data_IF_466105112299
#
_entry.id   IF_466105112299
#
_cell.length_a   1.000
_cell.length_b   1.000
_cell.length_c   1.000
_cell.angle_alpha   90.00
_cell.angle_beta   90.00
_cell.angle_gamma   90.00
#
_symmetry.space_group_name_H-M   'P 1'
#
loop_
_entity.id
_entity.type
_entity.pdbx_description
1 polymer ?
#
# COMPACT_ATOMS: atom_id res chain seq x y z
N UNK A 1 -26.40 8.94 -54.55
CA UNK A 1 -25.58 8.48 -53.85
C UNK A 1 -26.72 8.07 -52.14
N UNK A 2 -26.83 6.96 -52.12
CA UNK A 2 -27.61 6.19 -50.94
C UNK A 2 -26.75 6.80 -49.81
N UNK A 3 -27.45 7.38 -48.59
CA UNK A 3 -26.98 8.01 -47.61
C UNK A 3 -27.28 7.20 -46.25
N UNK A 4 -26.69 7.21 -45.48
CA UNK A 4 -26.53 6.21 -44.24
C UNK A 4 -26.84 6.49 -42.88
N UNK A 5 -27.65 7.44 -42.24
CA UNK A 5 -27.77 7.80 -40.96
C UNK A 5 -28.16 6.86 -39.87
N UNK A 6 -27.59 5.97 -40.02
CA UNK A 6 -28.12 4.74 -38.96
C UNK A 6 -27.18 4.75 -37.77
N UNK A 7 -26.55 4.01 -37.09
CA UNK A 7 -25.75 2.92 -36.06
C UNK A 7 -25.28 2.03 -36.89
N UNK A 8 -24.68 1.34 -37.60
CA UNK A 8 -23.85 0.36 -37.81
C UNK A 8 -23.27 -0.43 -37.03
N UNK A 9 -23.13 -1.99 -37.21
CA UNK A 9 -21.84 -3.01 -36.38
C UNK A 9 -20.77 -2.79 -37.60
N UNK A 10 -19.65 -2.38 -36.83
CA UNK A 10 -18.58 -2.54 -37.31
C UNK A 10 -17.54 -3.31 -35.93
N UNK A 11 -16.59 -3.84 -37.29
CA UNK A 11 -15.08 -4.80 -36.26
C UNK A 11 -14.08 -3.97 -36.49
N UNK A 12 -13.41 -3.62 -35.47
CA UNK A 12 -12.01 -2.89 -35.57
C UNK A 12 -11.00 -4.07 -36.32
N UNK A 13 -10.20 -3.79 -37.31
CA UNK A 13 -9.45 -4.44 -38.46
C UNK A 13 -7.64 -4.05 -38.01
N UNK A 14 -7.66 -2.58 -37.58
CA UNK A 14 -6.35 -1.93 -37.38
C UNK A 14 -6.66 -1.10 -36.34
N UNK A 15 -5.55 -0.59 -35.46
CA UNK A 15 -5.61 0.79 -34.89
C UNK A 15 -4.19 1.65 -35.10
N UNK A 16 -3.58 1.22 -35.93
CA UNK A 16 -2.52 1.85 -36.10
C UNK A 16 -2.79 3.19 -37.04
N UNK A 17 -3.22 3.66 -36.28
CA UNK A 17 -3.42 5.65 -37.20
C UNK A 17 -1.87 6.43 -37.17
N UNK A 18 -1.68 6.46 -38.92
CA UNK A 18 -0.38 7.52 -38.53
C UNK A 18 -0.97 9.24 -38.64
N UNK A 19 -1.82 9.33 -38.20
CA UNK A 19 -2.30 10.60 -38.28
C UNK A 19 -2.60 11.43 -37.19
N UNK A 20 -2.45 10.27 -35.59
CA UNK A 20 -2.59 10.15 -34.48
C UNK A 20 -3.71 11.11 -33.87
N UNK A 21 -5.32 10.49 -34.74
CA UNK A 21 -6.62 11.27 -34.76
C UNK A 21 -7.13 10.20 -33.26
N UNK A 22 -6.39 9.37 -33.29
CA UNK A 22 -7.25 8.23 -32.46
C UNK A 22 -8.60 7.40 -32.98
N UNK A 23 -8.34 7.21 -34.85
CA UNK A 23 -8.85 6.51 -35.64
C UNK A 23 -8.86 5.07 -35.58
N UNK A 24 -9.46 4.55 -35.78
CA UNK A 24 -9.77 2.54 -35.95
C UNK A 24 -9.84 2.73 -37.49
N UNK A 25 -9.27 1.71 -38.03
CA UNK A 25 -9.54 0.99 -39.34
C UNK A 25 -10.69 0.21 -38.52
N UNK A 26 -11.77 -0.10 -39.32
CA UNK A 26 -13.42 -0.73 -39.62
C UNK A 26 -14.00 -1.19 -40.69
N UNK A 27 -14.59 -2.51 -39.99
CA UNK A 27 -15.52 -3.41 -41.05
C UNK A 27 -16.48 -3.15 -40.57
N UNK A 28 -17.36 -2.25 -41.80
CA UNK A 28 -18.98 -2.35 -41.62
C UNK A 28 -19.54 -2.87 -42.70
N UNK A 29 -19.66 -4.32 -42.67
CA UNK A 29 -20.20 -5.29 -43.91
C UNK A 29 -21.79 -4.67 -44.67
N UNK A 30 -22.37 -4.10 -43.65
CA UNK A 30 -23.77 -3.58 -44.04
C UNK A 30 -23.91 -2.25 -45.06
N UNK A 31 -22.45 -1.37 -44.81
CA UNK A 31 -22.49 -0.28 -45.97
C UNK A 31 -21.53 0.06 -46.41
N UNK A 32 -20.48 -0.61 -46.28
CA UNK A 32 -19.51 -0.99 -47.08
C UNK A 32 -19.01 -2.26 -47.19
N UNK A 33 -19.46 -3.21 -47.07
CA UNK A 33 -19.89 -4.33 -48.05
C UNK A 33 -18.51 -5.21 -47.43
N UNK A 34 -18.56 -6.30 -47.51
CA UNK A 34 -17.45 -7.64 -47.03
C UNK A 34 -16.23 -7.44 -47.61
N UNK A 35 -15.39 -7.66 -46.73
CA UNK A 35 -13.70 -7.26 -46.89
C UNK A 35 -13.07 -5.91 -46.93
N UNK A 36 -14.31 -4.37 -47.37
CA UNK A 36 -13.69 -3.05 -47.01
C UNK A 36 -13.52 -2.92 -45.89
N UNK A 37 -13.24 -2.20 -45.45
CA UNK A 37 -12.66 -1.46 -44.31
C UNK A 37 -12.34 0.14 -44.90
N UNK A 38 -12.83 1.11 -43.36
CA UNK A 38 -12.53 2.82 -43.94
C UNK A 38 -11.60 2.95 -42.48
N UNK A 39 -10.60 4.03 -42.49
CA UNK A 39 -10.76 5.02 -41.49
C UNK A 39 -12.06 5.70 -40.55
N UNK A 40 -12.13 5.41 -39.56
CA UNK A 40 -13.21 6.33 -38.61
C UNK A 40 -13.03 7.26 -37.49
N UNK A 41 -13.47 8.19 -37.43
CA UNK A 41 -12.90 9.00 -37.01
C UNK A 41 -13.76 8.91 -35.57
N UNK A 42 -13.09 9.31 -34.35
CA UNK A 42 -13.17 9.13 -32.97
C UNK A 42 -14.74 10.04 -32.83
N UNK A 43 -15.58 9.57 -31.90
CA UNK A 43 -16.48 10.30 -31.36
C UNK A 43 -16.65 10.15 -29.74
N UNK A 44 -15.80 10.98 -29.12
CA UNK A 44 -15.18 10.74 -27.74
C UNK A 44 -16.22 11.29 -26.82
N UNK A 45 -16.73 11.14 -25.70
CA UNK A 45 -17.10 11.78 -25.05
C UNK A 45 -16.65 13.08 -24.45
N UNK A 46 -15.20 13.22 -24.43
CA UNK A 46 -14.07 14.04 -24.40
C UNK A 46 -13.39 14.08 -24.78
N UNK A 47 -13.34 15.33 -25.65
CA UNK A 47 -11.83 16.22 -26.11
C UNK A 47 -11.41 17.71 -26.15
N UNK A 48 -9.96 17.43 -26.22
CA UNK A 48 -9.56 18.81 -26.04
C UNK A 48 -8.02 19.16 -26.41
N UNK A 49 -7.77 20.42 -26.70
CA UNK A 49 -6.03 20.24 -26.52
C UNK A 49 -5.65 19.90 -25.42
N UNK A 50 -4.80 18.76 -25.52
CA UNK A 50 -3.95 18.58 -24.51
C UNK A 50 -5.21 17.57 -23.20
N UNK A 51 -6.43 17.25 -23.27
CA UNK A 51 -7.46 17.11 -22.76
C UNK A 51 -8.71 16.03 -23.08
N UNK A 52 -8.98 15.01 -22.66
CA UNK A 52 -9.79 13.84 -23.33
C UNK A 52 -9.89 12.81 -22.78
N UNK A 53 -10.93 12.12 -23.19
CA UNK A 53 -11.11 10.66 -22.87
C UNK A 53 -10.15 9.86 -24.05
N UNK A 54 -9.08 9.42 -23.72
CA UNK A 54 -8.22 8.80 -25.27
C UNK A 54 -8.72 7.20 -24.64
N UNK A 55 -9.48 6.45 -25.40
CA UNK A 55 -10.31 5.09 -24.88
C UNK A 55 -10.49 4.57 -26.41
N UNK A 56 -9.04 4.32 -27.14
CA UNK A 56 -8.91 3.54 -28.50
C UNK A 56 -9.54 2.17 -28.13
N UNK A 57 -10.36 1.64 -29.20
CA UNK A 57 -10.80 0.35 -28.86
C UNK A 57 -9.93 -0.92 -29.65
N UNK A 58 -9.34 -2.41 -28.21
CA UNK A 58 -8.40 -2.90 -29.15
C UNK A 58 -8.60 -3.90 -30.52
N UNK A 59 -7.88 -4.02 -31.85
CA UNK A 59 -8.15 -4.56 -32.60
C UNK A 59 -9.32 -6.11 -32.69
N UNK A 60 -10.58 -6.13 -33.14
CA UNK A 60 -11.34 -7.64 -33.16
C UNK A 60 -12.67 -6.46 -32.01
N UNK A 61 -12.16 -5.41 -31.95
CA UNK A 61 -13.54 -5.13 -30.97
C UNK A 61 -14.54 -5.22 -31.84
N UNK A 62 -15.92 -5.08 -31.09
CA UNK A 62 -17.02 -4.19 -31.68
C UNK A 62 -17.35 -2.98 -31.45
N UNK A 63 -17.76 -2.40 -32.35
CA UNK A 63 -18.27 -0.99 -32.36
C UNK A 63 -19.29 -0.48 -33.05
N UNK A 64 -20.07 0.60 -32.95
CA UNK A 64 -20.49 1.46 -33.31
C UNK A 64 -20.25 2.68 -34.51
N UNK A 65 -20.93 2.45 -35.83
CA UNK A 65 -20.22 3.29 -36.84
C UNK A 65 -21.52 4.03 -37.53
N UNK A 66 -21.14 5.35 -37.05
CA UNK A 66 -21.71 6.46 -38.12
C UNK A 66 -21.28 6.78 -39.16
N UNK A 67 -21.72 7.93 -40.17
CA UNK A 67 -20.94 8.46 -41.39
C UNK A 67 -21.10 9.91 -41.14
N UNK A 68 -20.65 11.01 -41.31
CA UNK A 68 -20.40 12.13 -41.45
C UNK A 68 -22.07 12.81 -42.39
N UNK A 69 -22.85 13.29 -41.93
CA UNK A 69 -23.93 13.61 -43.21
C UNK A 69 -24.49 12.25 -43.84
N UNK A 70 -24.38 11.04 -43.20
CA UNK A 70 -24.74 9.46 -44.06
C UNK A 70 -23.89 9.56 -44.94
N UNK A 71 -22.73 10.37 -45.21
CA UNK A 71 -21.67 10.16 -46.43
C UNK A 71 -20.72 8.72 -45.64
N UNK A 72 -20.85 7.63 -47.22
CA UNK A 72 -19.93 6.16 -46.16
C UNK A 72 -18.33 6.39 -46.60
N UNK A 73 -17.72 7.65 -47.15
CA UNK A 73 -16.38 7.32 -47.22
C UNK A 73 -16.00 8.38 -46.12
N UNK A 74 -17.11 8.57 -44.82
CA UNK A 74 -16.71 9.71 -43.78
C UNK A 74 -17.15 8.78 -42.48
N UNK A 75 -17.08 7.68 -41.83
CA UNK A 75 -16.98 6.91 -41.19
C UNK A 75 -16.31 7.59 -39.73
N UNK A 76 -17.36 7.50 -38.87
CA UNK A 76 -17.05 7.33 -36.97
C UNK A 76 -17.54 6.78 -36.59
N UNK A 77 -17.01 6.53 -35.36
CA UNK A 77 -16.75 5.43 -34.08
C UNK A 77 -17.10 6.01 -33.26
N UNK A 78 -18.54 5.46 -32.32
CA UNK A 78 -19.46 6.27 -31.32
C UNK A 78 -19.67 5.06 -30.50
N UNK A 79 -18.42 4.50 -29.64
CA UNK A 79 -18.78 3.29 -29.02
C UNK A 79 -18.05 1.76 -29.07
N UNK A 80 -18.17 1.44 -28.40
CA UNK A 80 -18.22 -0.02 -28.14
C UNK A 80 -19.27 -0.45 -27.80
N UNK A 81 -19.65 -2.40 -27.96
CA UNK A 81 -20.61 -3.02 -27.49
C UNK A 81 -19.93 -4.45 -27.47
N UNK A 82 -20.14 -5.28 -26.41
CA UNK A 82 -20.24 -6.52 -26.19
C UNK A 82 -20.56 -7.77 -26.83
N UNK A 83 -19.96 -8.46 -27.67
CA UNK A 83 -20.01 -9.67 -28.33
C UNK A 83 -20.67 -10.69 -26.92
N UNK A 84 -21.31 -11.79 -27.70
CA UNK A 84 -21.19 -12.76 -26.89
C UNK A 84 -20.25 -13.42 -26.34
N UNK A 85 -20.41 -13.35 -24.98
CA UNK A 85 -19.45 -13.99 -23.96
C UNK A 85 -18.38 -12.81 -23.77
N UNK A 86 -18.40 -11.92 -24.39
CA UNK A 86 -17.32 -10.65 -24.20
C UNK A 86 -17.01 -9.77 -22.99
N UNK A 87 -18.62 -9.83 -22.38
CA UNK A 87 -18.60 -8.87 -21.14
C UNK A 87 -17.80 -9.42 -20.04
N UNK A 88 -16.67 -8.98 -19.67
CA UNK A 88 -15.97 -9.23 -18.06
C UNK A 88 -16.36 -10.29 -17.08
N UNK A 89 -15.65 -11.24 -17.13
CA UNK A 89 -16.71 -12.21 -16.06
C UNK A 89 -16.68 -12.04 -14.52
N UNK A 90 -16.19 -10.94 -13.86
CA UNK A 90 -16.76 -10.60 -13.24
C UNK A 90 -18.42 -9.92 -12.53
N UNK A 91 -18.57 -9.68 -13.73
CA UNK A 91 -20.28 -9.49 -14.02
C UNK A 91 -21.31 -10.62 -14.38
N UNK A 92 -20.85 -11.70 -15.19
CA UNK A 92 -21.29 -12.74 -15.81
C UNK A 92 -21.87 -13.30 -14.42
N UNK A 93 -21.31 -13.64 -13.43
CA UNK A 93 -21.77 -14.05 -12.23
C UNK A 93 -22.69 -13.28 -10.90
N UNK A 94 -22.99 -12.28 -12.00
CA UNK A 94 -24.21 -11.25 -11.06
C UNK A 94 -24.70 -10.79 -11.74
N UNK A 95 -25.35 -11.50 -12.62
CA UNK A 95 -26.53 -10.95 -14.12
C UNK A 95 -27.93 -10.31 -13.24
N UNK A 96 -27.93 -10.45 -12.00
CA UNK A 96 -28.95 -9.97 -11.98
C UNK A 96 -28.66 -8.71 -11.01
N UNK A 97 -27.71 -8.49 -10.69
CA UNK A 97 -27.30 -7.52 -9.67
C UNK A 97 -26.39 -6.57 -10.48
N UNK A 98 -26.24 -6.21 -11.76
CA UNK A 98 -25.14 -5.52 -12.86
C UNK A 98 -25.10 -3.69 -12.56
N UNK A 99 -26.33 -3.77 -11.90
CA UNK A 99 -26.27 -2.27 -11.17
C UNK A 99 -25.71 -1.72 -10.04
N UNK A 100 -25.01 -2.70 -9.58
CA UNK A 100 -24.34 -2.59 -8.02
C UNK A 100 -22.96 -2.87 -8.58
N UNK A 101 -22.34 -3.25 -9.70
CA UNK A 101 -20.78 -3.23 -10.21
C UNK A 101 -20.53 -2.44 -11.28
N UNK A 102 -19.94 -1.29 -11.25
CA UNK A 102 -19.06 -0.88 -12.49
C UNK A 102 -17.70 -0.83 -12.66
N UNK A 103 -17.22 -1.13 -13.49
CA UNK A 103 -15.47 -0.96 -13.95
C UNK A 103 -15.14 -0.28 -15.04
N UNK A 104 -13.93 -0.09 -14.95
CA UNK A 104 -13.01 0.54 -16.12
C UNK A 104 -11.85 -0.54 -16.12
N UNK A 105 -12.07 -1.13 -17.55
CA UNK A 105 -11.14 -2.49 -17.35
C UNK A 105 -10.29 -2.33 -18.30
N UNK A 106 -9.17 -2.18 -18.49
CA UNK A 106 -7.96 -2.90 -19.73
C UNK A 106 -7.46 -4.03 -19.48
N UNK A 107 -6.30 -4.65 -20.63
CA UNK A 107 -5.91 -6.00 -20.15
C UNK A 107 -5.50 -6.57 -19.07
N UNK A 108 -4.90 -5.65 -17.97
CA UNK A 108 -4.35 -6.16 -17.04
C UNK A 108 -4.42 -4.92 -16.08
N UNK A 109 -5.11 -3.88 -15.84
CA UNK A 109 -5.66 -2.60 -15.02
C UNK A 109 -7.09 -2.67 -15.16
N UNK A 110 -8.08 -2.69 -13.79
CA UNK A 110 -8.86 -2.47 -13.28
C UNK A 110 -9.30 -1.66 -12.21
N UNK A 111 -9.93 -0.89 -12.42
CA UNK A 111 -10.89 0.71 -11.11
C UNK A 111 -12.33 0.05 -11.65
N UNK A 112 -12.72 -0.84 -9.91
CA UNK A 112 -13.63 -0.89 -10.17
C UNK A 112 -14.50 -0.46 -8.92
N UNK A 113 -15.78 0.43 -8.93
CA UNK A 113 -17.15 0.63 -8.18
C UNK A 113 -17.95 -0.30 -7.72
N UNK A 114 -17.93 -0.54 -6.53
CA UNK A 114 -19.06 -1.51 -6.14
C UNK A 114 -19.41 -1.25 -4.47
N UNK A 115 -21.44 -1.67 -5.11
CA UNK A 115 -22.19 -2.08 -3.72
C UNK A 115 -22.65 -3.10 -3.51
N UNK A 116 -22.07 -4.02 -3.73
CA UNK A 116 -22.45 -5.51 -3.91
C UNK A 116 -21.83 -6.10 -2.37
N UNK A 117 -22.91 -6.46 -1.72
CA UNK A 117 -22.96 -7.05 -0.59
C UNK A 117 -21.17 -7.84 -0.16
N UNK A 118 -20.41 -7.57 0.90
CA UNK A 118 -19.31 -8.82 0.60
C UNK A 118 -18.29 -8.53 -0.28
N UNK A 119 -18.22 -6.88 -0.71
CA UNK A 119 -17.52 -6.21 -1.96
C UNK A 119 -17.93 -4.71 -1.78
N UNK A 120 -18.00 -4.32 -0.74
CA UNK A 120 -18.41 -2.84 -1.49
C UNK A 120 -17.33 -2.15 -1.05
N UNK A 121 -17.09 -0.96 -2.17
CA UNK A 121 -16.24 0.38 -2.02
C UNK A 121 -15.44 0.39 -3.20
N UNK A 122 -14.43 0.57 -3.23
CA UNK A 122 -13.44 1.09 -4.53
C UNK A 122 -12.30 0.18 -4.89
N UNK A 123 -11.70 -0.66 -5.66
CA UNK A 123 -10.76 -1.54 -6.16
C UNK A 123 -10.11 -0.81 -7.32
N UNK A 124 -8.79 -0.64 -7.35
CA UNK A 124 -7.79 -0.53 -8.44
C UNK A 124 -7.12 -2.00 -8.29
N UNK A 125 -6.92 -2.64 -9.31
CA UNK A 125 -6.33 -3.61 -9.62
C UNK A 125 -5.12 -3.67 -10.81
N UNK A 126 -3.89 -3.75 -10.29
CA UNK A 126 -3.31 -4.05 -11.62
C UNK A 126 -2.39 -5.28 -11.81
N UNK A 127 -2.53 -6.29 -12.79
CA UNK A 127 -2.24 -7.41 -13.42
C UNK A 127 -1.02 -7.75 -14.54
N UNK A 128 -1.18 -9.07 -15.00
CA UNK A 128 -0.49 -9.61 -16.11
C UNK A 128 -1.61 -9.09 -17.32
N UNK A 129 -1.10 -8.35 -18.17
CA UNK A 129 0.47 -8.60 -18.73
C UNK A 129 1.17 -7.18 -18.53
N UNK A 130 0.30 -6.28 -17.66
CA UNK A 130 0.72 -5.09 -17.77
C UNK A 130 2.02 -4.99 -15.98
N UNK A 131 1.74 -6.14 -15.54
CA UNK A 131 3.08 -5.98 -14.66
C UNK A 131 2.77 -7.51 -14.21
N UNK A 132 4.44 -7.90 -13.77
CA UNK A 132 4.62 -9.29 -13.43
C UNK A 132 4.09 -9.75 -12.36
N UNK A 133 4.36 -8.65 -11.05
CA UNK A 133 3.72 -9.22 -9.68
C UNK A 133 2.42 -8.14 -9.65
N UNK A 134 1.48 -8.63 -9.43
CA UNK A 134 0.05 -8.15 -9.27
C UNK A 134 -0.19 -6.66 -7.78
N UNK A 135 -0.49 -5.89 -7.97
CA UNK A 135 -1.02 -4.66 -7.18
C UNK A 135 -2.43 -4.82 -6.87
N UNK A 136 -2.25 -4.42 -5.69
CA UNK A 136 -3.95 -3.83 -5.53
C UNK A 136 -4.01 -2.83 -4.38
N UNK A 137 -5.03 -1.81 -4.67
CA UNK A 137 -5.32 -0.99 -3.77
C UNK A 137 -7.05 -1.20 -3.52
N UNK A 138 -7.46 -0.84 -2.08
CA UNK A 138 -8.83 -1.07 -2.07
C UNK A 138 -9.31 -0.01 -0.97
N UNK A 139 -10.47 0.82 -0.74
CA UNK A 139 -11.14 1.26 -0.25
C UNK A 139 -12.55 0.65 0.26
N UNK A 140 -12.73 0.36 1.72
CA UNK A 140 -13.80 -0.65 1.65
C UNK A 140 -14.39 -0.05 3.62
N UNK A 141 -15.62 -0.54 3.56
CA UNK A 141 -15.74 -0.36 5.10
C UNK A 141 -14.62 -0.75 6.65
N UNK A 142 -13.51 -1.62 5.92
CA UNK A 142 -12.98 -2.01 7.09
C UNK A 142 -11.77 -0.92 7.06
N UNK A 143 -11.52 -0.33 5.57
CA UNK A 143 -10.42 0.51 5.89
C UNK A 143 -9.85 0.84 4.38
N UNK A 144 -8.50 1.53 4.59
CA UNK A 144 -7.87 1.40 3.37
C UNK A 144 -6.79 0.46 3.11
N UNK A 145 -6.64 -0.18 2.02
CA UNK A 145 -5.40 -1.48 1.99
C UNK A 145 -4.76 -0.94 0.40
N UNK A 146 -3.08 -1.00 0.98
CA UNK A 146 -2.26 -0.77 -0.52
C UNK A 146 -1.20 -2.28 -0.34
N UNK A 147 -1.55 -3.17 -1.29
CA UNK A 147 -1.22 -4.75 -1.61
C UNK A 147 -0.02 -4.77 -2.30
N UNK A 148 1.04 -5.43 -2.15
CA UNK A 148 1.79 -5.80 -3.32
C UNK A 148 2.01 -7.15 -3.11
N UNK A 149 1.16 -8.26 -3.69
CA UNK A 149 0.90 -9.58 -3.60
C UNK A 149 1.48 -10.09 -2.04
N UNK A 150 0.39 -9.67 -1.60
CA UNK A 150 0.44 -10.40 -0.18
C UNK A 150 2.41 -10.24 1.05
N UNK A 151 3.04 -9.42 -0.15
CA UNK A 151 4.39 -9.25 0.60
C UNK A 151 4.26 -8.10 1.03
N UNK A 152 4.00 -7.13 0.55
CA UNK A 152 4.21 -5.87 0.87
C UNK A 152 2.79 -4.90 1.31
N UNK A 153 2.03 -4.91 2.69
CA UNK A 153 1.01 -4.22 2.74
C UNK A 153 0.96 -3.08 3.47
N UNK A 154 0.35 -1.89 3.26
CA UNK A 154 0.50 -0.89 3.81
C UNK A 154 -1.37 -0.81 4.46
N UNK A 155 -1.50 -0.60 5.53
CA UNK A 155 -3.27 -0.81 5.68
C UNK A 155 -3.73 0.33 6.71
N UNK A 156 -4.47 0.88 6.62
CA UNK A 156 -5.13 2.23 7.47
C UNK A 156 -6.33 2.25 7.66
N UNK A 157 -6.90 1.63 8.90
CA UNK A 157 -8.49 1.22 9.84
C UNK A 157 -8.67 2.87 10.51
N UNK A 158 -9.81 2.58 11.41
CA UNK A 158 -9.89 3.78 12.24
C UNK A 158 -8.80 3.60 13.00
N UNK A 159 -7.90 2.76 13.99
CA UNK A 159 -7.37 2.53 15.11
C UNK A 159 -5.80 2.05 14.87
N UNK A 160 -5.87 1.74 13.84
CA UNK A 160 -3.97 1.36 12.97
C UNK A 160 -4.19 1.99 11.76
N UNK A 161 -2.61 2.40 11.68
CA UNK A 161 -1.74 2.54 10.42
C UNK A 161 -0.60 1.41 10.71
N UNK A 162 -0.35 0.43 9.69
CA UNK A 162 0.40 -0.45 9.59
C UNK A 162 0.85 -0.93 8.24
N UNK A 163 2.33 -0.93 8.09
CA UNK A 163 3.10 -1.63 7.17
C UNK A 163 3.97 -2.75 7.32
N UNK A 164 3.11 -3.82 6.61
CA UNK A 164 3.63 -5.21 6.94
C UNK A 164 4.98 -5.48 5.54
N UNK A 165 5.91 -6.08 5.96
CA UNK A 165 6.86 -5.79 4.40
C UNK A 165 7.40 -7.27 4.93
N UNK A 166 6.79 -8.33 4.38
CA UNK A 166 7.01 -10.15 4.35
C UNK A 166 6.78 -10.16 6.06
N UNK A 167 7.15 -11.31 6.34
CA UNK A 167 6.44 -11.97 8.01
C UNK A 167 7.29 -11.26 9.23
N UNK A 168 8.17 -10.51 8.35
CA UNK A 168 9.44 -10.35 9.47
C UNK A 168 9.33 -8.42 9.84
N UNK A 169 9.31 -7.62 9.02
CA UNK A 169 9.23 -6.04 8.91
C UNK A 169 8.36 -4.99 9.25
N UNK A 170 7.96 -4.49 10.23
CA UNK A 170 6.65 -4.17 10.59
C UNK A 170 6.46 -2.85 10.89
N UNK A 171 5.74 -1.48 10.95
CA UNK A 171 5.71 -0.10 11.67
C UNK A 171 4.31 -0.36 11.97
N UNK A 172 3.76 -0.34 13.00
CA UNK A 172 2.52 0.05 13.35
C UNK A 172 2.54 1.42 14.15
N UNK A 173 1.30 2.23 13.98
CA UNK A 173 1.03 3.25 14.65
C UNK A 173 -0.36 3.05 15.49
N UNK A 174 -0.90 2.96 16.45
CA UNK A 174 -2.07 2.35 17.06
C UNK A 174 -2.59 3.29 17.92
N UNK A 175 -3.86 3.76 18.48
CA UNK A 175 -4.05 4.35 19.11
C UNK A 175 -2.67 4.85 20.79
N UNK A 176 -2.56 4.17 21.29
CA UNK A 176 -1.92 3.97 22.59
C UNK A 176 -0.07 3.06 22.14
N UNK A 177 0.29 3.32 21.14
CA UNK A 177 1.56 2.45 20.80
C UNK A 177 1.82 2.87 19.39
N UNK A 178 3.14 3.18 19.30
CA UNK A 178 3.59 3.16 18.14
C UNK A 178 5.25 2.43 18.53
N UNK A 179 5.37 1.37 16.97
CA UNK A 179 6.03 0.13 17.17
C UNK A 179 6.76 -0.19 15.60
N UNK A 180 8.47 -0.10 15.81
CA UNK A 180 9.03 -0.60 14.63
C UNK A 180 9.97 -2.25 14.90
N UNK A 181 9.45 -2.93 14.26
CA UNK A 181 9.61 -4.32 14.22
C UNK A 181 10.29 -5.05 13.48
N UNK A 182 11.66 -5.64 13.71
CA UNK A 182 12.35 -6.80 13.01
C UNK A 182 12.91 -7.45 13.30
N UNK A 183 11.98 -8.89 12.97
CA UNK A 183 12.50 -10.28 13.93
C UNK A 183 12.19 -10.20 15.20
N UNK A 184 13.29 -9.71 16.17
CA UNK A 184 13.94 -9.78 17.70
C UNK A 184 14.27 -8.10 17.85
N UNK A 185 14.10 -7.28 16.72
CA UNK A 185 14.38 -5.85 17.36
C UNK A 185 13.19 -5.35 17.15
N UNK A 186 13.40 -4.57 18.33
CA UNK A 186 11.71 -3.60 18.84
C UNK A 186 12.19 -2.41 18.86
N UNK A 187 11.48 -1.26 18.34
CA UNK A 187 11.60 0.06 19.07
C UNK A 187 10.02 0.22 19.27
N UNK A 188 9.73 0.29 21.07
CA UNK A 188 8.43 1.03 21.22
C UNK A 188 8.10 2.13 21.93
N UNK A 189 7.07 2.82 21.40
CA UNK A 189 6.70 4.19 21.92
C UNK A 189 5.44 4.05 22.72
N UNK A 190 5.14 4.02 24.01
CA UNK A 190 3.73 4.24 24.68
C UNK A 190 3.35 5.69 25.25
N UNK A 191 1.99 5.83 26.56
CA UNK A 191 2.72 6.83 26.54
C UNK A 191 2.94 7.33 28.23
N UNK A 192 3.79 6.08 28.60
CA UNK A 192 3.94 5.97 29.61
C UNK A 192 6.54 5.41 29.77
N UNK A 193 6.27 5.32 27.93
CA UNK A 193 7.74 4.52 27.91
C UNK A 193 8.33 4.73 26.69
N UNK A 194 9.83 4.70 26.18
CA UNK A 194 10.39 4.36 25.39
C UNK A 194 11.06 3.35 25.32
N UNK A 195 10.88 2.23 24.68
CA UNK A 195 12.16 0.95 24.65
C UNK A 195 12.56 0.70 23.57
N UNK A 196 13.94 0.20 23.60
CA UNK A 196 14.86 -0.14 22.74
C UNK A 196 14.69 -2.16 22.74
N UNK A 197 14.50 -2.84 22.12
CA UNK A 197 14.56 -3.99 22.32
C UNK A 197 15.62 -4.90 21.28
N UNK A 198 16.73 -5.45 21.68
CA UNK A 198 17.12 -6.22 20.72
C UNK A 198 17.77 -7.45 21.97
N UNK A 199 16.75 -8.73 22.31
CA UNK A 199 16.97 -9.73 23.32
C UNK A 199 18.39 -9.98 23.27
N UNK A 200 19.03 -10.36 24.63
CA UNK A 200 18.54 -9.71 25.57
C UNK A 200 19.02 -8.13 26.13
N UNK A 201 19.20 -7.46 25.18
CA UNK A 201 20.00 -6.22 25.81
C UNK A 201 18.36 -5.22 25.37
N UNK A 202 18.38 -4.21 26.23
CA UNK A 202 17.28 -3.20 25.76
C UNK A 202 17.95 -2.09 26.32
N UNK A 203 17.25 -0.60 26.03
CA UNK A 203 17.15 0.61 26.88
C UNK A 203 15.76 1.02 26.62
N UNK A 204 15.45 1.17 28.27
CA UNK A 204 14.15 1.16 28.53
C UNK A 204 13.99 2.98 29.46
N UNK A 205 13.59 4.40 28.73
CA UNK A 205 12.94 5.38 29.27
C UNK A 205 11.86 5.44 29.60
N UNK A 206 11.72 5.46 31.29
CA UNK A 206 10.16 5.29 31.77
C UNK A 206 10.09 7.14 32.36
N UNK A 207 9.27 7.75 33.25
CA UNK A 207 8.78 8.30 33.68
C UNK A 207 9.62 9.04 34.70
N UNK A 208 10.43 8.00 35.48
CA UNK A 208 11.21 7.80 36.57
C UNK A 208 12.28 7.46 36.45
N UNK A 209 13.12 6.69 35.27
CA UNK A 209 14.35 6.32 35.05
C UNK A 209 14.31 6.33 33.80
N UNK A 210 15.97 6.17 33.14
CA UNK A 210 16.73 5.83 31.88
C UNK A 210 17.34 4.39 32.24
N UNK A 211 17.17 3.35 31.82
CA UNK A 211 17.79 2.13 31.96
C UNK A 211 18.30 1.38 30.67
N UNK A 212 19.53 0.56 30.78
CA UNK A 212 20.27 -0.36 29.44
C UNK A 212 20.44 -1.23 30.81
N UNK A 213 19.60 -2.45 29.70
CA UNK A 213 20.03 -3.95 30.61
C UNK A 213 20.66 -4.81 29.98
N UNK A 214 21.45 -5.62 29.88
CA UNK A 214 22.14 -7.15 28.94
C UNK A 214 22.04 -8.33 30.07
N UNK A 215 21.28 -8.97 30.14
CA UNK A 215 21.11 -9.81 30.67
C UNK A 215 21.27 -9.57 32.42
N UNK A 216 21.97 -9.68 32.96
CA UNK A 216 22.41 -9.85 34.62
C UNK A 216 23.09 -7.85 34.46
N UNK A 217 23.69 -7.45 33.58
CA UNK A 217 24.17 -6.07 33.50
C UNK A 217 23.25 -5.15 33.25
N UNK A 218 23.36 -3.84 33.96
CA UNK A 218 22.58 -2.52 34.37
C UNK A 218 23.15 -1.39 34.40
N UNK A 219 22.93 -0.32 33.64
CA UNK A 219 22.94 0.97 34.47
C UNK A 219 22.10 1.59 34.02
N UNK A 220 21.37 2.57 35.24
CA UNK A 220 20.36 3.29 35.54
C UNK A 220 20.99 4.61 35.50
N UNK A 221 19.78 5.69 35.40
CA UNK A 221 19.83 6.90 35.95
C UNK A 221 18.42 7.18 36.38
N UNK A 222 18.05 7.06 37.89
CA UNK A 222 17.26 7.70 38.24
C UNK A 222 17.00 8.87 39.07
N UNK A 223 15.99 9.57 39.81
CA UNK A 223 15.95 10.59 40.76
C UNK A 223 16.56 10.53 42.20
N UNK A 224 16.63 8.67 42.05
CA UNK A 224 17.09 8.07 43.74
C UNK A 224 18.63 8.45 43.74
N UNK A 225 19.20 7.83 42.24
CA UNK A 225 20.65 7.49 42.33
C UNK A 225 21.14 7.42 40.50
N UNK A 226 22.59 6.79 40.62
CA UNK A 226 23.25 6.62 39.29
C UNK A 226 23.57 4.88 39.83
N UNK A 227 23.44 4.41 38.87
CA UNK A 227 23.68 3.02 39.14
C UNK A 227 24.08 2.41 38.15
N UNK A 228 25.56 1.63 37.75
CA UNK A 228 25.79 0.62 36.97
C UNK A 228 26.63 -0.71 37.39
N UNK A 229 25.72 -1.85 37.26
CA UNK A 229 25.91 -2.66 38.03
C UNK A 229 26.07 -4.33 37.17
N UNK A 230 26.74 -5.32 37.27
CA UNK A 230 26.77 -6.59 37.21
C UNK A 230 26.19 -7.92 37.85
N UNK A 231 26.41 -9.01 37.97
CA UNK A 231 26.16 -9.95 38.85
C UNK A 231 27.57 -9.97 40.03
N UNK A 232 28.67 -9.35 39.81
CA UNK A 232 29.57 -9.51 41.05
C UNK A 232 29.78 -7.32 41.51
N UNK A 233 29.50 -7.05 40.46
CA UNK A 233 30.31 -5.38 40.84
C UNK A 233 29.42 -4.44 40.41
N UNK A 234 29.32 -3.52 41.16
CA UNK A 234 28.23 -2.41 41.63
C UNK A 234 29.49 -0.99 42.04
N UNK A 235 28.33 0.18 40.72
CA UNK A 235 29.00 1.58 40.98
C UNK A 235 27.40 2.03 41.28
N UNK A 236 27.54 2.63 42.35
CA UNK A 236 26.15 3.72 42.52
C UNK A 236 26.58 4.78 43.20
N UNK A 237 25.60 5.88 42.66
CA UNK A 237 26.04 7.08 43.45
C UNK A 237 24.58 7.33 44.07
N UNK A 238 24.42 7.73 45.10
CA UNK A 238 23.30 8.66 45.88
C UNK A 238 23.36 9.59 46.57
N UNK A 239 22.37 10.25 46.58
CA UNK A 239 21.96 11.80 47.72
C UNK A 239 22.93 11.17 48.72
N UNK A 240 22.28 10.04 49.53
CA UNK A 240 22.82 9.36 51.16
C UNK A 240 24.41 8.92 51.19
N UNK A 241 24.56 8.63 49.78
CA UNK A 241 26.34 8.24 50.14
C UNK A 241 26.50 7.43 48.44
N UNK A 242 27.96 7.15 48.20
CA UNK A 242 28.54 6.55 46.67
C UNK A 242 29.24 4.84 47.07
N UNK A 243 28.93 3.93 46.30
CA UNK A 243 29.28 2.92 46.92
C UNK A 243 30.34 2.12 45.66
N UNK A 244 31.25 1.92 45.90
CA UNK A 244 31.97 0.74 44.34
C UNK A 244 31.97 -0.22 45.09
N UNK A 245 31.73 -1.69 44.43
CA UNK A 245 32.42 -2.59 45.08
C UNK A 245 32.33 -3.79 43.89
N UNK A 246 33.30 -4.42 44.54
CA UNK A 246 33.30 -5.74 43.96
C UNK A 246 33.36 -7.22 44.49
N UNK A 247 32.07 -8.27 44.61
CA UNK A 247 31.96 -9.17 45.59
C UNK A 247 32.06 -8.40 47.00
N UNK A 248 33.12 -8.90 47.22
CA UNK A 248 33.22 -8.63 48.91
C UNK A 248 34.18 -7.45 49.20
N UNK A 249 34.66 -7.09 48.13
CA UNK A 249 35.39 -5.73 48.25
C UNK A 249 34.75 -4.70 48.05
N UNK A 250 34.78 -3.51 48.70
CA UNK A 250 34.04 -2.20 48.90
C UNK A 250 34.77 -1.26 48.96
N UNK A 251 34.28 0.03 48.57
CA UNK A 251 34.45 1.59 48.88
C UNK A 251 33.10 2.74 49.00
N UNK A 252 32.59 2.80 50.23
CA UNK A 252 31.36 3.53 50.58
C UNK A 252 31.90 5.04 51.02
N UNK A 253 31.75 6.17 50.35
CA UNK A 253 31.75 7.28 50.88
C UNK A 253 30.16 7.68 51.44
N UNK A 254 30.38 8.08 52.60
CA UNK A 254 28.93 8.85 53.48
C UNK A 254 29.49 10.01 53.64
N UNK A 255 28.20 11.19 53.71
CA UNK A 255 28.67 12.40 54.14
C UNK A 255 30.04 12.55 54.88
N UNK A 256 30.57 11.47 56.08
CA UNK A 256 31.27 12.59 56.85
C UNK A 256 32.36 11.18 57.00
N UNK A 257 32.26 10.43 56.34
CA UNK A 257 33.61 8.96 55.93
C UNK A 257 33.26 8.05 54.92
N UNK A 258 34.89 7.25 54.49
CA UNK A 258 35.15 6.57 54.00
C UNK A 258 35.45 5.76 54.43
N UNK A 259 34.85 4.50 53.96
CA UNK A 259 34.96 3.32 54.17
C UNK A 259 35.41 1.69 52.93
N UNK A 260 36.86 1.65 53.60
CA UNK A 260 36.71 0.71 52.67
C UNK A 260 36.99 -1.02 53.39
N UNK A 261 36.47 -1.95 53.21
CA UNK A 261 36.59 -3.05 53.03
C UNK A 261 35.25 -3.35 54.38
N UNK A 262 34.28 -2.72 54.77
CA UNK A 262 34.10 -2.59 55.59
C UNK A 262 34.40 -1.99 57.40
N UNK A 263 35.58 -1.17 57.26
CA UNK A 263 36.61 -0.65 58.16
C UNK A 263 37.76 -1.76 58.47
N UNK A 264 37.82 -2.71 57.23
CA UNK A 264 38.84 -3.56 57.67
C UNK A 264 40.17 -2.96 56.86
N UNK A 265 41.10 -2.37 56.89
CA UNK A 265 41.79 -1.60 55.99
C UNK A 265 42.74 -2.67 55.66
N UNK A 266 42.75 -3.08 54.62
CA UNK A 266 44.35 -3.60 54.07
C UNK A 266 44.28 -2.84 52.69
N UNK A 267 45.41 -2.25 52.45
CA UNK A 267 46.21 -1.16 51.64
C UNK A 267 47.28 -1.99 51.25
N UNK A 268 47.43 -2.71 50.15
CA UNK A 268 48.83 -3.75 49.50
C UNK A 268 48.78 -3.09 48.42
#
# INVERSE_FOLDING_TARGET
MRQFFGKYRGKVTSIRDTEKLGRIRVEVPAVLGEGRDSWAMPCTPYAGNDIGLFTVPPEGSNVWVEFEAGDPNYPIWSGCFWGQGELPQQNQQQAEQQDQIKFFRTHGITCTLSNLEGNKGVTLEVEQPVVERPLKMIFNADGIEINNKDETIITITADVIKLDNRSNSTITVAVNEIQLQEQSVEIKLTPSAIELKNTPSTVNMTRSQIEIKQSTSTAALSAADVEISNATAKLKVAPAGSELSNAAASVKLSPVSVNVNNGALEVI
#
